data_IF_597625002141
#
_entry.id   IF_597625002141
#
_cell.length_a   1.000
_cell.length_b   1.000
_cell.length_c   1.000
_cell.angle_alpha   90.00
_cell.angle_beta   90.00
_cell.angle_gamma   90.00
#
_symmetry.space_group_name_H-M   'P 1'
#
loop_
_entity.id
_entity.type
_entity.pdbx_description
1 polymer ?
#
# COMPACT_ATOMS: atom_id res chain seq x y z
N UNK A 1 -12.28 -52.95 -9.27
CA UNK A 1 -12.02 -54.12 -8.45
C UNK A 1 -10.41 -53.45 -7.67
N UNK A 2 -10.62 -52.80 -6.63
CA UNK A 2 -11.24 -53.07 -5.25
C UNK A 2 -10.69 -51.95 -4.67
N UNK A 3 -11.48 -50.96 -3.64
CA UNK A 3 -11.96 -51.20 -2.22
C UNK A 3 -10.99 -51.23 -1.48
N UNK A 4 -11.01 -50.18 -0.13
CA UNK A 4 -11.70 -49.91 0.62
C UNK A 4 -10.93 -48.78 1.29
N UNK A 5 -10.93 -47.84 2.78
CA UNK A 5 -12.57 -47.54 3.11
C UNK A 5 -12.04 -46.84 4.47
N UNK A 6 -12.30 -45.67 4.45
CA UNK A 6 -12.68 -45.23 6.39
C UNK A 6 -12.13 -45.00 7.33
N UNK A 7 -11.70 -43.73 8.07
CA UNK A 7 -11.55 -43.57 9.64
C UNK A 7 -11.55 -42.41 9.99
N UNK A 8 -12.97 -41.85 10.10
CA UNK A 8 -13.37 -41.03 11.41
C UNK A 8 -13.28 -41.39 12.81
N UNK A 9 -12.78 -40.55 13.64
CA UNK A 9 -13.61 -40.13 14.87
C UNK A 9 -12.71 -39.25 15.45
N UNK A 10 -13.89 -38.24 16.06
CA UNK A 10 -13.84 -37.34 17.15
C UNK A 10 -13.98 -37.92 18.59
N UNK A 11 -13.49 -36.77 19.42
CA UNK A 11 -13.79 -36.59 20.83
C UNK A 11 -13.66 -35.73 21.54
N UNK A 12 -14.83 -35.51 21.66
CA UNK A 12 -15.93 -34.76 22.88
C UNK A 12 -15.76 -35.37 24.19
N UNK A 13 -15.42 -34.81 24.95
CA UNK A 13 -15.79 -35.14 26.32
C UNK A 13 -16.70 -34.27 27.04
N UNK A 14 -16.99 -34.27 27.83
CA UNK A 14 -18.14 -33.35 28.22
C UNK A 14 -18.00 -33.98 30.43
N UNK A 15 -17.94 -33.17 31.15
CA UNK A 15 -17.96 -33.76 32.09
C UNK A 15 -19.15 -32.65 33.32
N UNK A 16 -20.12 -33.06 33.52
CA UNK A 16 -21.35 -32.72 34.61
C UNK A 16 -21.48 -33.36 35.90
N UNK A 17 -22.25 -32.47 37.13
CA UNK A 17 -22.48 -32.91 38.20
C UNK A 17 -21.12 -33.34 39.77
N UNK A 18 -21.61 -32.73 40.95
CA UNK A 18 -22.66 -33.65 41.81
C UNK A 18 -23.22 -32.31 42.47
N UNK A 19 -24.48 -32.08 43.15
CA UNK A 19 -24.38 -31.50 44.09
C UNK A 19 -24.62 -32.25 44.97
N UNK A 20 -24.01 -31.85 46.82
CA UNK A 20 -24.50 -32.96 48.38
C UNK A 20 -25.23 -31.57 49.40
N UNK A 21 -26.47 -32.18 49.38
CA UNK A 21 -27.06 -31.73 50.72
C UNK A 21 -26.47 -32.78 52.16
N UNK A 22 -26.75 -32.03 53.06
CA UNK A 22 -26.51 -32.38 54.70
C UNK A 22 -27.50 -31.27 55.25
N UNK A 23 -28.33 -31.47 56.31
CA UNK A 23 -29.00 -30.85 57.36
C UNK A 23 -28.62 -30.20 58.65
N UNK A 24 -29.31 -29.74 59.25
CA UNK A 24 -29.62 -29.48 60.88
C UNK A 24 -28.37 -29.05 61.67
N UNK A 25 -28.58 -28.03 62.45
CA UNK A 25 -29.54 -27.70 63.90
C UNK A 25 -29.08 -26.26 64.34
N UNK A 26 -30.11 -25.31 64.89
CA UNK A 26 -30.07 -24.48 65.04
C UNK A 26 -29.57 -24.10 66.68
N UNK A 27 -29.05 -23.46 67.09
CA UNK A 27 -29.04 -21.69 67.81
C UNK A 27 -28.56 -20.56 68.04
N UNK A 28 -29.22 -19.21 68.98
CA UNK A 28 -29.71 -18.45 68.92
C UNK A 28 -28.56 -17.28 68.93
N UNK A 29 -28.39 -16.54 67.71
CA UNK A 29 -27.55 -15.30 68.19
C UNK A 29 -28.25 -13.87 68.00
N UNK A 30 -27.51 -12.68 68.12
CA UNK A 30 -28.04 -11.44 68.81
C UNK A 30 -28.50 -10.76 67.87
N UNK A 31 -28.79 -9.31 68.25
CA UNK A 31 -29.46 -8.26 67.44
C UNK A 31 -29.35 -8.20 66.01
N UNK A 32 -29.80 -7.19 65.04
CA UNK A 32 -29.62 -6.95 63.71
C UNK A 32 -28.95 -5.10 64.10
N UNK A 33 -27.79 -5.32 63.54
CA UNK A 33 -27.18 -3.75 63.40
C UNK A 33 -28.00 -3.44 62.16
N UNK A 34 -28.76 -2.43 61.51
CA UNK A 34 -28.86 -1.90 60.61
C UNK A 34 -27.89 -2.15 59.29
N UNK A 35 -28.29 -2.69 58.33
CA UNK A 35 -27.18 -2.81 57.51
C UNK A 35 -27.82 -2.11 56.11
N UNK A 36 -26.72 -0.95 55.65
CA UNK A 36 -26.71 0.70 55.02
C UNK A 36 -26.53 -0.61 53.78
N UNK A 37 -27.70 0.21 53.06
CA UNK A 37 -27.58 -0.50 51.75
C UNK A 37 -26.63 -0.06 50.39
N UNK A 38 -25.54 -0.70 49.86
CA UNK A 38 -24.67 0.23 49.23
C UNK A 38 -25.26 0.78 48.08
N UNK A 39 -24.64 2.72 48.46
CA UNK A 39 -25.11 3.42 47.46
C UNK A 39 -25.20 2.98 46.05
N UNK A 40 -25.82 2.95 44.76
CA UNK A 40 -25.11 2.30 43.41
C UNK A 40 -24.19 3.02 42.66
N UNK A 41 -23.10 2.41 42.41
CA UNK A 41 -22.16 3.12 42.16
C UNK A 41 -22.56 3.56 40.64
N UNK A 42 -22.38 4.89 40.37
CA UNK A 42 -22.75 5.74 39.14
C UNK A 42 -21.88 5.11 38.34
N UNK A 43 -22.00 4.43 37.27
CA UNK A 43 -21.40 4.29 36.18
C UNK A 43 -20.68 5.47 35.44
N UNK A 44 -19.51 5.33 35.54
CA UNK A 44 -18.60 6.58 34.75
C UNK A 44 -18.83 6.68 33.22
N UNK A 45 -19.79 8.16 33.22
CA UNK A 45 -19.63 7.84 31.52
C UNK A 45 -18.59 7.18 30.72
N UNK A 46 -18.60 6.43 30.30
CA UNK A 46 -17.37 5.66 28.89
C UNK A 46 -17.32 6.56 28.53
N UNK A 47 -15.96 7.04 28.80
CA UNK A 47 -15.07 8.40 28.05
C UNK A 47 -15.26 7.84 26.51
N UNK A 48 -15.70 9.16 25.55
CA UNK A 48 -15.47 8.66 24.30
C UNK A 48 -14.41 7.52 23.77
N UNK A 49 -15.25 6.78 22.97
CA UNK A 49 -14.23 5.64 22.63
C UNK A 49 -12.77 6.25 21.97
N UNK A 50 -11.82 5.82 22.56
CA UNK A 50 -10.56 6.20 21.45
C UNK A 50 -10.45 5.50 20.03
N UNK A 51 -10.54 6.07 18.63
CA UNK A 51 -10.78 4.98 17.30
C UNK A 51 -9.76 4.00 17.56
N UNK A 52 -10.04 3.47 17.44
CA UNK A 52 -8.53 2.27 16.72
C UNK A 52 -7.92 1.91 15.64
N UNK A 53 -6.57 2.54 15.55
CA UNK A 53 -5.76 2.25 14.37
C UNK A 53 -5.17 1.16 13.54
N UNK A 54 -5.80 0.57 12.40
CA UNK A 54 -4.92 -0.67 11.87
C UNK A 54 -3.40 -0.83 12.60
N UNK A 55 -3.71 -2.36 12.40
CA UNK A 55 -2.06 -2.73 13.18
C UNK A 55 -0.77 -2.30 12.15
N UNK A 56 -0.18 -1.47 12.68
CA UNK A 56 1.34 -1.32 12.23
C UNK A 56 1.95 -2.46 11.84
N UNK A 57 1.97 -3.17 10.56
CA UNK A 57 2.78 -4.34 9.70
C UNK A 57 4.11 -3.60 8.66
N UNK A 58 5.40 -3.85 9.28
CA UNK A 58 5.57 -3.57 8.02
C UNK A 58 6.01 -4.47 6.94
N UNK A 59 6.48 -3.52 5.77
CA UNK A 59 6.46 -4.13 4.94
C UNK A 59 7.67 -5.20 3.94
N UNK A 60 6.74 -6.07 3.83
CA UNK A 60 7.97 -7.34 3.31
C UNK A 60 7.72 -7.86 1.87
N UNK A 61 8.92 -8.10 0.94
CA UNK A 61 9.34 -8.13 0.21
C UNK A 61 8.51 -9.71 -0.02
N UNK A 62 8.11 -9.97 -1.23
CA UNK A 62 7.72 -10.87 -2.09
C UNK A 62 8.32 -11.85 -2.41
N UNK A 63 8.57 -13.44 -2.68
CA UNK A 63 9.80 -14.10 -2.76
C UNK A 63 10.50 -13.58 -4.75
N UNK A 64 9.55 -13.12 -5.40
CA UNK A 64 10.24 -12.86 -6.83
C UNK A 64 10.41 -11.52 -6.68
N UNK A 65 10.91 -10.56 -5.74
CA UNK A 65 11.20 -9.27 -5.74
C UNK A 65 12.78 -9.04 -6.31
N UNK A 66 12.75 -8.14 -6.83
CA UNK A 66 14.19 -8.22 -7.31
C UNK A 66 15.04 -7.25 -6.42
N UNK A 67 16.38 -7.18 -6.04
CA UNK A 67 16.65 -6.75 -5.27
C UNK A 67 16.26 -6.19 -3.93
N UNK A 68 15.52 -7.00 -3.22
CA UNK A 68 14.38 -6.59 -2.37
C UNK A 68 15.17 -5.85 -1.30
N UNK A 69 16.53 -5.96 -0.80
CA UNK A 69 17.18 -5.06 -0.02
C UNK A 69 16.90 -3.35 -0.25
N UNK A 70 16.50 -3.12 -1.62
CA UNK A 70 16.04 -1.89 -2.05
C UNK A 70 15.15 -1.48 -1.67
N UNK A 71 13.89 -1.85 -1.59
CA UNK A 71 12.56 -1.94 -1.55
C UNK A 71 12.22 -1.85 -0.39
N UNK A 72 13.01 -3.02 0.84
CA UNK A 72 13.39 -2.68 2.04
C UNK A 72 13.58 -1.53 2.95
N UNK A 73 15.03 -1.15 2.18
CA UNK A 73 15.51 0.16 2.41
C UNK A 73 14.42 0.89 2.64
N UNK A 74 14.05 1.57 1.74
CA UNK A 74 12.58 2.83 1.35
C UNK A 74 11.83 2.40 2.47
N UNK A 75 10.82 1.42 2.41
CA UNK A 75 9.44 1.06 2.93
C UNK A 75 10.11 1.83 4.46
N UNK A 76 11.25 1.03 5.23
CA UNK A 76 11.73 1.50 6.52
C UNK A 76 11.93 2.77 6.77
N UNK A 77 12.05 3.93 6.13
CA UNK A 77 11.73 4.95 6.44
C UNK A 77 10.68 5.84 6.01
N UNK A 78 9.96 5.34 4.85
CA UNK A 78 8.84 5.71 4.91
C UNK A 78 7.50 5.20 6.44
N UNK A 79 7.38 4.07 6.45
CA UNK A 79 7.61 3.75 7.69
C UNK A 79 7.31 4.84 9.10
N UNK A 80 8.57 4.70 9.27
CA UNK A 80 9.26 5.50 10.52
C UNK A 80 9.01 7.03 10.32
N UNK A 81 8.61 7.64 8.84
CA UNK A 81 7.95 8.70 9.21
C UNK A 81 6.79 9.16 9.20
N UNK A 82 5.92 8.11 8.46
CA UNK A 82 4.66 7.71 8.72
C UNK A 82 4.01 7.43 9.95
N UNK A 83 4.52 6.33 10.58
CA UNK A 83 3.95 5.92 11.94
C UNK A 83 4.24 6.59 13.00
N UNK A 84 3.32 6.71 13.80
CA UNK A 84 3.81 7.96 14.85
C UNK A 84 2.70 7.26 15.94
N UNK A 85 3.51 6.87 17.27
CA UNK A 85 2.39 6.52 18.27
C UNK A 85 2.09 7.56 19.22
N UNK A 86 0.77 7.32 20.04
CA UNK A 86 0.11 7.79 20.69
C UNK A 86 0.73 8.68 21.85
N UNK A 87 0.78 9.64 22.09
CA UNK A 87 1.57 10.80 22.82
C UNK A 87 3.10 11.28 22.23
N UNK A 88 3.43 10.66 21.11
CA UNK A 88 4.47 11.27 20.55
C UNK A 88 4.02 11.82 19.51
N UNK A 89 5.12 13.64 19.48
CA UNK A 89 5.15 14.25 18.08
C UNK A 89 5.50 13.63 17.05
N UNK A 90 4.61 14.27 16.03
CA UNK A 90 4.46 14.14 14.47
C UNK A 90 5.96 14.72 14.26
N UNK A 91 6.36 16.04 14.51
CA UNK A 91 7.44 16.43 14.05
C UNK A 91 8.47 17.46 15.35
N UNK A 92 9.38 17.19 15.38
CA UNK A 92 10.50 16.33 14.54
C UNK A 92 10.60 15.28 14.28
N UNK A 93 10.81 14.46 12.92
CA UNK A 93 10.86 13.02 12.94
C UNK A 93 12.08 12.73 13.15
N UNK A 94 13.49 13.11 13.25
CA UNK A 94 14.44 12.74 13.10
C UNK A 94 15.42 11.70 13.93
N UNK A 95 14.45 11.53 15.51
CA UNK A 95 14.73 10.57 16.38
C UNK A 95 14.35 9.33 15.78
N UNK A 96 12.91 9.28 14.95
CA UNK A 96 12.28 8.11 14.34
C UNK A 96 13.48 7.59 13.04
N UNK A 97 13.67 8.77 12.13
CA UNK A 97 14.64 8.06 11.30
C UNK A 97 15.88 7.45 11.72
N UNK A 98 16.67 8.25 12.43
CA UNK A 98 17.93 7.75 13.24
C UNK A 98 17.78 6.01 14.08
N UNK A 99 16.40 5.66 14.19
CA UNK A 99 15.59 4.45 14.95
C UNK A 99 15.67 3.52 13.63
N UNK A 100 14.82 3.78 12.63
CA UNK A 100 15.00 2.88 11.84
C UNK A 100 16.54 2.80 10.33
N UNK A 101 17.69 3.72 11.01
CA UNK A 101 18.78 3.63 10.12
C UNK A 101 18.95 4.27 9.39
N UNK A 102 18.48 5.62 8.93
CA UNK A 102 18.67 7.00 8.07
C UNK A 102 18.88 7.74 8.45
N UNK A 103 19.18 8.68 7.63
CA UNK A 103 19.56 9.99 8.13
C UNK A 103 18.59 11.11 8.27
N UNK A 104 18.71 11.74 10.11
CA UNK A 104 17.81 12.56 9.98
C UNK A 104 17.19 13.58 9.52
N UNK A 105 18.06 14.35 8.50
CA UNK A 105 18.33 14.83 7.47
C UNK A 105 16.79 15.27 7.02
N UNK A 106 16.90 13.66 6.35
CA UNK A 106 15.24 13.41 5.72
C UNK A 106 14.41 14.03 5.94
N UNK A 107 14.11 14.31 6.84
CA UNK A 107 12.65 15.03 7.99
C UNK A 107 12.32 16.08 7.16
N UNK A 108 13.20 16.99 7.28
CA UNK A 108 13.54 18.40 6.25
C UNK A 108 12.60 18.33 5.09
N UNK A 109 12.35 17.01 4.14
CA UNK A 109 12.29 17.19 2.86
C UNK A 109 10.73 15.99 3.03
N UNK A 110 10.69 15.82 3.84
CA UNK A 110 9.86 14.64 4.33
C UNK A 110 8.28 14.50 3.64
N UNK A 111 7.97 16.25 4.25
CA UNK A 111 6.60 17.32 3.53
C UNK A 111 5.44 15.91 3.77
N UNK A 112 4.44 15.55 2.97
CA UNK A 112 2.55 14.59 3.57
C UNK A 112 3.64 13.38 3.49
N UNK A 113 4.82 12.42 3.64
CA UNK A 113 5.42 11.92 4.58
C UNK A 113 4.50 11.89 5.89
N UNK A 114 5.16 12.88 6.28
CA UNK A 114 4.53 13.05 8.22
C UNK A 114 3.11 13.14 8.16
N UNK A 115 2.25 12.60 9.11
CA UNK A 115 1.06 12.75 9.03
C UNK A 115 0.68 13.77 9.87
N UNK A 116 -0.90 14.34 9.59
CA UNK A 116 -1.27 15.94 10.00
C UNK A 116 -1.40 15.39 11.07
N UNK A 117 -1.91 14.37 12.12
CA UNK A 117 -1.80 14.60 13.63
C UNK A 117 -1.38 12.57 13.99
N UNK A 118 -1.38 12.47 15.55
CA UNK A 118 -0.78 11.31 16.12
C UNK A 118 -2.17 10.72 16.75
N UNK A 119 -2.37 10.11 17.28
CA UNK A 119 -1.41 8.28 16.78
C UNK A 119 -1.34 8.34 15.31
N UNK A 120 -0.76 7.85 14.26
CA UNK A 120 -0.81 7.62 13.03
C UNK A 120 0.19 6.08 12.76
N UNK A 121 -0.70 5.40 11.64
CA UNK A 121 0.09 4.44 11.08
C UNK A 121 -0.03 4.72 9.32
N UNK A 122 1.32 4.24 9.08
CA UNK A 122 1.40 4.47 7.29
C UNK A 122 1.73 2.89 7.19
N UNK A 123 1.39 2.52 5.91
CA UNK A 123 1.25 1.01 5.33
C UNK A 123 2.08 1.60 4.10
N UNK A 124 2.80 0.72 3.42
CA UNK A 124 3.06 0.60 2.11
C UNK A 124 2.44 -0.24 1.21
N UNK A 125 1.63 0.08 0.13
CA UNK A 125 0.78 -0.32 -0.39
C UNK A 125 1.20 -1.47 -1.37
N UNK A 126 2.55 -0.54 -1.81
CA UNK A 126 3.68 -0.89 -3.24
C UNK A 126 5.00 0.25 -3.25
N UNK A 127 5.84 -0.70 -3.01
CA UNK A 127 7.25 0.16 -3.35
C UNK A 127 7.56 -0.06 -4.75
N UNK A 128 6.86 0.27 -5.88
CA UNK A 128 7.44 -0.45 -7.05
C UNK A 128 9.16 0.29 -7.16
N UNK A 129 9.80 -0.39 -8.16
CA UNK A 129 11.41 0.47 -8.57
C UNK A 129 10.65 1.10 -9.73
N UNK A 130 11.06 3.11 -9.81
CA UNK A 130 11.52 4.06 -10.60
C UNK A 130 12.73 4.06 -11.34
N UNK A 131 13.61 2.63 -11.00
CA UNK A 131 14.77 2.70 -11.27
C UNK A 131 15.71 2.05 -10.54
N UNK A 132 17.09 1.03 -11.39
CA UNK A 132 17.79 0.52 -10.71
C UNK A 132 19.15 0.51 -11.53
N UNK A 133 20.20 0.92 -10.76
CA UNK A 133 21.46 0.69 -11.06
C UNK A 133 22.36 -0.13 -10.07
N UNK A 134 23.89 0.55 -10.62
CA UNK A 134 24.46 -0.91 -9.90
C UNK A 134 24.99 -0.01 -8.50
N UNK A 135 24.83 1.79 -8.43
CA UNK A 135 24.51 2.61 -7.36
C UNK A 135 23.87 3.59 -6.66
N UNK A 136 22.70 3.65 -7.85
CA UNK A 136 21.66 4.34 -7.68
C UNK A 136 20.20 3.58 -7.64
N UNK A 137 19.32 3.84 -6.84
CA UNK A 137 17.82 3.11 -7.32
C UNK A 137 17.43 4.62 -6.94
N UNK A 138 15.72 4.11 -7.37
CA UNK A 138 14.36 5.00 -7.04
C UNK A 138 13.00 4.01 -6.90
N UNK A 139 12.69 3.93 -5.81
CA UNK A 139 11.49 3.42 -5.68
C UNK A 139 10.33 4.45 -5.42
N UNK A 140 9.30 4.13 -6.38
CA UNK A 140 8.11 4.91 -6.39
C UNK A 140 6.83 4.24 -5.40
N UNK A 141 7.12 4.94 -4.43
CA UNK A 141 6.17 4.08 -3.21
C UNK A 141 4.52 5.23 -3.29
N UNK A 142 3.70 3.84 -3.16
CA UNK A 142 2.51 3.83 -2.62
C UNK A 142 1.88 4.17 -1.25
N UNK A 143 1.82 5.00 -0.67
CA UNK A 143 1.67 5.06 1.16
C UNK A 143 0.66 5.23 1.42
N UNK A 144 -0.17 4.58 2.12
CA UNK A 144 -1.56 4.53 2.76
C UNK A 144 -1.15 4.57 4.01
N UNK A 145 -1.79 6.12 4.31
CA UNK A 145 -1.72 6.83 6.37
C UNK A 145 -2.61 7.09 6.65
N UNK A 146 -2.80 6.53 8.09
CA UNK A 146 -4.17 6.59 8.91
C UNK A 146 -3.86 6.86 10.37
N UNK A 147 -4.80 8.09 10.32
CA UNK A 147 -4.06 8.81 11.42
C UNK A 147 -5.49 8.98 11.91
N UNK A 148 -5.69 9.04 13.45
CA UNK A 148 -6.61 9.48 14.63
C UNK A 148 -6.78 10.80 14.75
N UNK A 149 -7.88 11.92 14.37
CA UNK A 149 -8.59 13.06 14.53
C UNK A 149 -9.28 13.20 15.49
N UNK A 150 -9.17 13.32 16.84
CA UNK A 150 -10.09 13.31 17.82
C UNK A 150 -10.97 11.74 17.90
N UNK A 151 -12.56 11.95 17.54
CA UNK A 151 -12.44 10.24 17.85
C UNK A 151 -12.34 10.20 16.49
N UNK A 152 -12.68 10.80 15.26
CA UNK A 152 -12.72 10.40 13.45
C UNK A 152 -10.95 9.41 13.25
N UNK A 153 -11.16 8.41 12.26
CA UNK A 153 -10.00 7.67 11.56
C UNK A 153 -10.04 8.56 10.21
N UNK A 154 -8.82 9.41 10.51
CA UNK A 154 -9.05 9.88 8.61
C UNK A 154 -7.67 8.97 7.95
N UNK A 155 -7.59 9.14 6.92
CA UNK A 155 -7.24 8.29 6.02
C UNK A 155 -6.55 9.04 4.65
N UNK A 156 -5.46 9.30 3.97
CA UNK A 156 -4.41 9.13 2.70
C UNK A 156 -3.83 8.57 2.13
N UNK A 157 -3.61 8.53 0.86
CA UNK A 157 -3.00 7.70 0.21
C UNK A 157 -1.46 8.81 -0.44
N UNK A 158 -0.46 8.85 0.03
CA UNK A 158 0.77 9.60 -0.51
C UNK A 158 1.78 8.63 -1.25
N UNK A 159 1.77 8.93 -3.11
CA UNK A 159 3.08 8.78 -3.64
C UNK A 159 4.33 9.41 -3.76
N UNK A 160 5.30 8.59 -3.58
CA UNK A 160 6.46 9.61 -3.07
C UNK A 160 7.32 8.93 -4.43
N UNK A 161 8.36 9.63 -5.06
CA UNK A 161 9.65 8.98 -5.40
C UNK A 161 11.01 9.00 -4.41
N UNK A 162 11.42 7.93 -3.54
CA UNK A 162 12.42 7.72 -2.65
C UNK A 162 13.62 7.55 -4.13
N UNK A 163 14.76 8.44 -3.50
CA UNK A 163 16.18 7.98 -4.26
C UNK A 163 16.85 7.27 -3.20
N UNK A 164 17.55 6.37 -3.96
CA UNK A 164 18.76 5.33 -2.90
C UNK A 164 20.31 5.44 -3.81
N UNK A 165 21.46 5.26 -2.44
CA UNK A 165 22.48 5.11 -3.04
C UNK A 165 23.12 3.83 -2.14
N UNK A 166 23.53 2.94 -3.16
CA UNK A 166 24.69 1.91 -2.25
C UNK A 166 26.00 2.41 -1.78
N UNK A 167 25.75 2.21 -0.46
CA UNK A 167 27.84 2.41 -0.05
C UNK A 167 27.85 0.70 0.38
N UNK A 168 28.87 0.32 -0.17
CA UNK A 168 29.42 -1.39 0.08
C UNK A 168 28.33 -1.86 -0.21
N UNK A 169 27.32 -2.69 0.76
CA UNK A 169 26.22 -3.73 0.30
C UNK A 169 24.73 -2.97 0.85
N UNK A 170 25.28 -2.06 1.42
CA UNK A 170 23.95 -1.56 2.04
C UNK A 170 23.01 -0.05 1.17
N UNK A 171 22.04 -0.14 0.92
CA UNK A 171 21.34 0.86 0.50
C UNK A 171 20.63 1.68 1.34
N UNK A 172 20.72 3.16 1.19
CA UNK A 172 20.33 4.53 2.12
C UNK A 172 19.57 5.07 1.22
N UNK A 173 17.97 5.52 1.95
CA UNK A 173 17.63 6.75 1.25
C UNK A 173 18.54 7.86 1.10
N UNK A 174 18.44 8.38 -0.38
CA UNK A 174 19.39 9.91 0.05
C UNK A 174 18.59 10.77 -0.63
N UNK A 175 17.25 10.91 -0.68
CA UNK A 175 16.30 11.94 -1.17
C UNK A 175 14.92 11.23 -1.25
N UNK A 176 13.93 12.30 -0.57
CA UNK A 176 12.72 11.88 -1.20
C UNK A 176 11.91 12.95 -1.82
N UNK A 177 11.24 12.77 -2.59
CA UNK A 177 10.08 13.53 -3.60
C UNK A 177 8.59 13.34 -3.40
N UNK A 178 8.11 13.64 -2.24
CA UNK A 178 7.02 12.87 -1.95
C UNK A 178 5.70 13.69 -3.13
N UNK A 179 4.98 13.62 -3.29
CA UNK A 179 3.81 14.61 -4.41
C UNK A 179 3.12 15.08 -3.77
N UNK A 180 2.92 16.66 -3.85
CA UNK A 180 1.95 17.17 -3.09
C UNK A 180 0.50 16.65 -2.94
N UNK A 181 -0.05 17.37 -1.67
CA UNK A 181 -1.55 16.57 -2.02
C UNK A 181 -2.30 17.73 -2.68
N UNK A 182 -3.45 17.18 -3.24
CA UNK A 182 -4.37 17.76 -3.88
C UNK A 182 -5.94 17.45 -3.90
N UNK A 183 -6.46 17.80 -2.37
CA UNK A 183 -7.68 17.02 -1.77
C UNK A 183 -8.90 17.25 -2.37
N UNK A 184 -8.53 18.42 -3.90
CA UNK A 184 -10.25 18.78 -4.25
C UNK A 184 -10.37 17.75 -5.66
N UNK A 185 -9.15 17.46 -5.93
CA UNK A 185 -8.58 16.44 -7.49
C UNK A 185 -9.96 15.68 -7.90
N UNK A 186 -10.00 14.87 -6.75
CA UNK A 186 -11.48 13.53 -7.19
C UNK A 186 -12.54 14.28 -7.35
N UNK A 187 -13.48 15.66 -6.63
CA UNK A 187 -14.21 16.35 -6.95
C UNK A 187 -14.20 16.98 -8.25
N UNK A 188 -13.43 17.34 -8.70
CA UNK A 188 -13.13 18.01 -10.20
C UNK A 188 -13.08 16.67 -11.66
N UNK A 189 -12.90 15.49 -11.14
CA UNK A 189 -13.38 14.56 -12.37
C UNK A 189 -14.47 14.38 -12.64
N UNK A 190 -14.09 14.59 -14.25
CA UNK A 190 -15.46 14.42 -15.07
C UNK A 190 -15.45 13.63 -16.13
N UNK A 191 -16.61 13.11 -17.19
CA UNK A 191 -16.20 12.59 -18.05
C UNK A 191 -15.41 10.51 -18.26
N UNK A 192 -14.89 11.01 -18.68
CA UNK A 192 -13.73 9.39 -18.70
C UNK A 192 -12.99 9.55 -17.75
N UNK A 193 -12.43 10.62 -17.30
CA UNK A 193 -11.21 10.40 -15.81
C UNK A 193 -12.26 9.95 -14.70
N UNK A 194 -13.33 10.64 -14.75
CA UNK A 194 -14.31 10.43 -13.51
C UNK A 194 -14.74 8.86 -13.70
N UNK A 195 -15.12 8.15 -14.54
CA UNK A 195 -15.28 7.15 -14.98
C UNK A 195 -14.36 5.85 -14.73
N UNK A 196 -13.20 6.13 -15.03
CA UNK A 196 -12.02 5.37 -15.05
C UNK A 196 -11.56 5.47 -13.31
N UNK A 197 -11.41 6.72 -12.65
CA UNK A 197 -11.19 6.53 -11.33
C UNK A 197 -12.55 5.38 -10.54
N UNK A 198 -13.39 5.64 -10.72
CA UNK A 198 -14.32 4.55 -9.79
C UNK A 198 -14.55 2.98 -10.95
N UNK A 199 -13.62 2.61 -11.59
CA UNK A 199 -13.10 1.35 -12.12
C UNK A 199 -11.61 0.94 -11.52
N UNK A 200 -11.00 2.01 -11.70
CA UNK A 200 -9.24 1.25 -11.48
C UNK A 200 -9.03 2.16 -9.85
N UNK A 201 -8.27 0.70 -9.05
CA UNK A 201 -7.88 1.28 -7.60
C UNK A 201 -6.37 3.04 -8.10
N UNK A 202 -6.86 3.45 -7.64
CA UNK A 202 -5.95 5.12 -8.23
C UNK A 202 -5.46 5.48 -6.63
N UNK A 203 -3.72 5.86 -6.86
CA UNK A 203 -3.90 6.50 -5.50
C UNK A 203 -3.77 8.33 -5.96
N UNK A 204 -4.06 9.08 -4.76
CA UNK A 204 -4.64 10.59 -5.13
C UNK A 204 -3.51 11.96 -5.65
N UNK A 205 -2.84 10.89 -5.81
CA UNK A 205 -1.41 11.69 -7.13
C UNK A 205 -1.79 11.42 -8.65
N UNK A 206 -2.50 9.93 -8.62
CA UNK A 206 -2.97 9.64 -10.17
C UNK A 206 -4.35 10.31 -10.24
N UNK A 207 -5.10 10.05 -9.51
CA UNK A 207 -6.32 11.08 -9.14
C UNK A 207 -6.26 12.62 -9.85
N UNK A 208 -5.19 13.33 -9.06
CA UNK A 208 -4.61 14.54 -8.95
C UNK A 208 -4.11 14.90 -10.83
N UNK A 209 -3.61 13.76 -11.13
CA UNK A 209 -3.13 13.92 -12.77
C UNK A 209 -4.20 13.96 -13.68
N UNK A 210 -4.80 13.06 -13.63
CA UNK A 210 -6.28 12.73 -14.24
C UNK A 210 -7.21 13.97 -14.16
N UNK A 211 -7.48 15.03 -12.81
CA UNK A 211 -8.12 16.15 -12.48
C UNK A 211 -7.63 17.19 -13.31
N UNK A 212 -6.06 16.99 -13.27
CA UNK A 212 -5.20 18.57 -13.87
C UNK A 212 -5.32 18.12 -15.30
N UNK A 213 -5.73 17.47 -16.30
CA UNK A 213 -5.78 16.84 -17.67
C UNK A 213 -4.47 16.63 -18.04
N UNK A 214 -3.50 16.07 -17.33
CA UNK A 214 -2.01 15.52 -17.26
C UNK A 214 -1.60 14.35 -18.00
N UNK A 215 -2.77 13.30 -17.99
CA UNK A 215 -2.78 12.45 -18.88
C UNK A 215 -3.43 12.35 -20.12
N UNK A 216 -2.71 11.44 -20.79
CA UNK A 216 -3.37 11.28 -22.48
C UNK A 216 -4.45 10.75 -22.72
N UNK A 217 -5.23 10.72 -23.42
CA UNK A 217 -6.73 10.28 -23.80
C UNK A 217 -6.64 9.05 -24.03
N UNK A 218 -5.46 8.18 -24.75
CA UNK A 218 -5.52 7.04 -24.85
C UNK A 218 -4.60 6.21 -23.85
N UNK A 219 -3.91 6.61 -22.71
CA UNK A 219 -3.82 5.99 -21.74
C UNK A 219 -5.22 5.51 -20.82
N UNK A 220 -6.14 7.01 -20.63
CA UNK A 220 -7.17 6.45 -20.21
C UNK A 220 -8.25 5.54 -21.03
N UNK A 221 -8.48 5.78 -22.14
CA UNK A 221 -9.58 5.04 -22.90
C UNK A 221 -9.08 3.44 -23.26
N UNK A 222 -7.13 3.31 -23.24
CA UNK A 222 -6.93 1.70 -22.92
C UNK A 222 -7.40 0.97 -21.42
N UNK A 223 -7.21 1.28 -20.15
CA UNK A 223 -7.39 1.58 -18.93
C UNK A 223 -8.85 1.07 -18.78
N UNK A 224 -9.63 2.29 -19.26
CA UNK A 224 -11.14 2.18 -19.86
C UNK A 224 -11.56 0.40 -20.08
N UNK A 225 -11.19 0.03 -21.11
CA UNK A 225 -10.76 -0.90 -21.79
C UNK A 225 -10.50 -2.55 -20.93
N UNK A 226 -9.60 -1.93 -20.33
CA UNK A 226 -9.28 -2.80 -19.66
C UNK A 226 -9.75 -3.52 -18.17
N UNK A 227 -9.91 -2.17 -17.90
CA UNK A 227 -11.07 -2.24 -16.55
C UNK A 227 -12.80 -2.87 -16.87
N UNK A 228 -12.75 -3.03 -18.44
CA UNK A 228 -13.98 -3.95 -18.66
C UNK A 228 -13.74 -5.72 -18.37
N UNK A 229 -12.77 -5.97 -18.32
CA UNK A 229 -12.24 -7.18 -17.92
C UNK A 229 -11.74 -7.87 -16.40
N UNK A 230 -10.29 -6.46 -16.20
CA UNK A 230 -9.67 -6.86 -15.25
C UNK A 230 -9.73 -5.97 -14.27
N UNK A 231 -9.63 -6.10 -12.77
CA UNK A 231 -9.53 -5.32 -11.57
C UNK A 231 -8.19 -4.57 -11.73
N UNK A 232 -7.45 -3.11 -11.86
CA UNK A 232 -6.49 -2.87 -12.18
C UNK A 232 -6.03 -2.43 -10.80
N UNK A 233 -5.06 -2.03 -10.42
CA UNK A 233 -4.50 -1.28 -9.37
C UNK A 233 -2.37 -0.22 -10.00
N UNK A 234 -3.32 1.21 -9.81
CA UNK A 234 -2.35 1.94 -10.64
C UNK A 234 -1.18 1.82 -9.47
N UNK A 235 -0.21 2.75 -9.69
CA UNK A 235 0.92 3.04 -8.82
C UNK A 235 1.25 4.71 -9.39
N UNK A 236 1.06 4.95 -10.59
CA UNK A 236 1.61 6.11 -11.06
C UNK A 236 1.28 6.36 -12.85
N UNK A 237 0.69 7.38 -12.75
CA UNK A 237 0.38 8.33 -14.53
C UNK A 237 1.65 9.19 -14.66
N UNK A 238 1.86 10.33 -13.70
CA UNK A 238 3.09 11.31 -14.13
C UNK A 238 3.66 11.43 -12.49
N UNK A 239 3.00 12.17 -11.39
CA UNK A 239 3.01 12.66 -10.53
C UNK A 239 3.67 11.70 -9.36
N UNK A 240 5.55 12.01 -9.28
CA UNK A 240 5.89 10.78 -8.23
C UNK A 240 6.75 9.76 -9.08
N UNK A 241 6.91 10.00 -10.94
CA UNK A 241 7.64 9.00 -11.23
C UNK A 241 9.02 10.25 -11.72
N UNK A 242 10.19 9.40 -11.71
CA UNK A 242 11.25 10.53 -12.75
C UNK A 242 11.28 11.01 -13.99
N UNK A 243 11.69 11.91 -13.90
CA UNK A 243 11.58 12.87 -14.90
C UNK A 243 11.75 12.61 -16.37
N UNK A 244 12.57 11.90 -16.08
CA UNK A 244 13.24 11.03 -16.93
C UNK A 244 13.55 9.17 -17.12
N UNK A 245 14.02 9.08 -18.14
CA UNK A 245 13.95 7.45 -17.63
C UNK A 245 15.72 7.24 -17.00
N UNK A 246 15.13 6.90 -16.16
CA UNK A 246 16.12 6.41 -14.98
C UNK A 246 17.57 6.20 -15.32
N UNK A 247 18.48 7.22 -14.75
CA UNK A 247 19.66 6.80 -15.14
C UNK A 247 20.10 7.60 -16.60
N UNK A 248 19.43 8.38 -17.44
CA UNK A 248 19.63 9.11 -18.70
C UNK A 248 18.91 10.46 -18.96
N UNK A 249 19.32 10.89 -19.63
CA UNK A 249 18.70 12.22 -20.29
C UNK A 249 17.57 11.94 -21.17
N UNK A 250 17.19 11.05 -21.08
CA UNK A 250 15.75 11.09 -22.30
C UNK A 250 14.05 11.11 -21.27
N UNK A 251 13.81 12.28 -21.59
CA UNK A 251 12.44 12.23 -20.84
C UNK A 251 11.38 11.28 -21.00
N UNK A 252 11.14 10.74 -19.97
CA UNK A 252 9.66 9.67 -19.68
C UNK A 252 8.50 9.56 -20.39
N UNK A 253 8.31 9.07 -20.55
CA UNK A 253 6.57 8.84 -21.31
C UNK A 253 5.23 9.13 -20.13
N UNK A 254 6.02 9.12 -19.00
CA UNK A 254 5.15 9.14 -17.76
C UNK A 254 4.91 10.88 -17.56
N UNK A 255 6.41 11.41 -17.95
CA UNK A 255 6.68 13.05 -17.52
C UNK A 255 5.49 13.54 -18.64
N UNK A 256 5.56 13.39 -20.22
CA UNK A 256 4.68 13.67 -20.85
C UNK A 256 2.61 13.13 -20.61
N UNK A 257 2.40 12.51 -19.59
CA UNK A 257 1.17 12.00 -19.58
C UNK A 257 0.92 10.60 -19.98
N UNK A 258 2.24 10.09 -21.06
CA UNK A 258 1.43 9.35 -22.41
C UNK A 258 1.80 7.56 -21.60
N UNK A 259 1.73 7.59 -20.37
CA UNK A 259 2.28 6.04 -20.03
C UNK A 259 1.46 6.01 -18.60
N UNK A 260 1.19 4.67 -18.21
CA UNK A 260 0.81 4.36 -16.73
C UNK A 260 1.60 3.12 -16.53
N UNK A 261 1.92 2.68 -15.44
CA UNK A 261 1.89 1.47 -14.49
C UNK A 261 1.76 1.11 -13.38
N UNK A 262 1.15 -0.46 -13.39
CA UNK A 262 -0.06 -0.99 -12.64
C UNK A 262 1.18 -2.57 -12.59
N UNK A 263 0.43 -2.50 -10.89
CA UNK A 263 1.58 -2.84 -9.92
C UNK A 263 0.59 -4.15 -9.25
N UNK A 264 -0.83 -3.79 -9.41
CA UNK A 264 -1.29 -5.51 -9.84
C UNK A 264 -2.78 -5.54 -10.74
N UNK A 265 -3.09 -6.34 -10.81
CA UNK A 265 -4.22 -7.38 -11.88
C UNK A 265 -5.19 -8.63 -11.46
N UNK A 266 -6.82 -8.24 -10.96
CA UNK A 266 -7.51 -9.08 -10.49
C UNK A 266 -6.84 -9.52 -8.71
N UNK A 267 -6.91 -8.27 -7.93
CA UNK A 267 -5.98 -8.09 -6.44
C UNK A 267 -4.47 -9.00 -6.37
N UNK A 268 -3.74 -9.42 -7.67
CA UNK A 268 -2.65 -10.35 -7.69
C UNK A 268 -1.31 -9.25 -8.02
N UNK A 269 -0.60 -9.05 -6.88
CA UNK A 269 1.00 -8.00 -7.63
C UNK A 269 1.61 -8.77 -8.59
N UNK A 270 1.45 -8.11 -9.96
CA UNK A 270 2.28 -8.46 -11.16
C UNK A 270 3.68 -9.38 -10.32
N UNK A 271 4.36 -8.68 -9.64
CA UNK A 271 5.51 -9.44 -9.26
C UNK A 271 5.27 -11.10 -8.27
N UNK A 272 4.31 -10.90 -8.21
CA UNK A 272 4.03 -12.59 -7.75
C UNK A 272 3.99 -13.34 -9.02
N UNK A 273 3.70 -12.95 -9.94
CA UNK A 273 3.02 -14.29 -11.15
C UNK A 273 4.16 -14.43 -11.66
N UNK A 274 4.08 -15.79 -11.91
CA UNK A 274 5.67 -16.74 -12.87
C UNK A 274 5.28 -15.55 -14.36
N UNK A 275 7.25 -15.82 -14.56
CA UNK A 275 6.76 -15.21 -16.08
C UNK A 275 6.54 -15.84 -17.55
N UNK A 276 6.58 -16.97 -17.06
CA UNK A 276 5.40 -18.48 -17.65
C UNK A 276 3.97 -18.93 -17.79
N UNK A 277 3.23 -17.63 -16.26
CA UNK A 277 2.18 -17.98 -16.19
C UNK A 277 0.86 -17.26 -17.15
N UNK A 278 0.02 -18.34 -17.49
CA UNK A 278 -0.95 -17.74 -19.04
C UNK A 278 -1.32 -16.80 -18.28
N UNK A 279 -2.22 -16.46 -16.94
CA UNK A 279 -2.70 -15.12 -16.52
C UNK A 279 -1.83 -13.96 -17.31
N UNK A 280 -0.54 -14.25 -16.81
CA UNK A 280 0.29 -12.46 -17.25
C UNK A 280 0.39 -12.87 -18.92
N UNK A 281 0.34 -13.51 -19.30
CA UNK A 281 0.41 -13.25 -20.92
C UNK A 281 -0.42 -12.95 -21.21
N UNK A 282 -1.88 -13.73 -21.30
CA UNK A 282 -3.13 -12.70 -21.66
C UNK A 282 -3.03 -11.65 -21.20
N UNK A 283 -3.09 -11.24 -20.25
CA UNK A 283 -3.37 -9.65 -20.07
C UNK A 283 -2.08 -8.69 -20.62
N UNK A 284 -0.70 -9.22 -21.12
CA UNK A 284 -0.11 -8.49 -22.09
C UNK A 284 -0.69 -8.29 -23.17
N UNK A 285 -1.20 -9.50 -23.87
CA UNK A 285 -1.45 -9.51 -25.07
C UNK A 285 -3.19 -8.52 -24.83
N UNK A 286 -3.54 -8.48 -23.79
CA UNK A 286 -4.74 -7.60 -23.90
C UNK A 286 -4.02 -6.14 -23.86
N UNK A 287 -3.11 -5.78 -22.98
CA UNK A 287 -2.46 -4.43 -22.84
C UNK A 287 -1.89 -4.17 -24.32
N UNK A 288 -1.65 -4.92 -25.36
CA UNK A 288 -1.17 -4.54 -26.57
C UNK A 288 -2.35 -4.65 -27.43
N UNK A 289 -3.21 -5.18 -27.42
CA UNK A 289 -4.74 -4.93 -27.67
C UNK A 289 -5.18 -3.84 -27.76
N UNK A 290 -5.18 -2.42 -26.83
CA UNK A 290 -5.53 -1.60 -26.35
C UNK A 290 -4.58 -0.41 -27.38
N UNK A 291 -3.75 -0.87 -28.51
CA UNK A 291 -2.66 -0.17 -29.23
C UNK A 291 -1.30 0.18 -28.89
N UNK A 292 -1.06 0.03 -27.39
CA UNK A 292 -0.17 0.48 -26.30
C UNK A 292 1.04 0.32 -27.40
N UNK A 293 1.86 0.81 -27.63
CA UNK A 293 3.38 0.68 -28.47
C UNK A 293 4.30 0.56 -27.86
N UNK A 294 4.52 0.97 -26.68
CA UNK A 294 5.52 0.63 -25.42
C UNK A 294 4.88 -0.15 -24.28
N UNK A 295 5.67 -1.51 -23.72
CA UNK A 295 5.12 -2.54 -22.82
C UNK A 295 6.46 -2.65 -22.40
N UNK A 296 5.98 -2.38 -21.05
CA UNK A 296 6.86 -3.04 -20.14
C UNK A 296 6.65 -3.97 -19.34
N UNK A 297 7.20 -4.91 -19.24
CA UNK A 297 6.82 -6.36 -17.87
C UNK A 297 7.70 -6.84 -17.53
N UNK A 298 6.98 -8.11 -16.40
CA UNK A 298 8.24 -9.46 -16.16
C UNK A 298 8.34 -10.41 -17.35
N UNK A 299 8.55 -10.27 -18.56
CA UNK A 299 8.40 -10.93 -20.09
C UNK A 299 8.34 -10.44 -20.92
N UNK A 300 9.10 -10.65 -22.17
CA UNK A 300 8.86 -9.65 -23.36
C UNK A 300 8.45 -11.04 -24.01
N UNK A 301 7.13 -11.09 -24.55
CA UNK A 301 6.06 -12.38 -25.46
C UNK A 301 6.45 -12.52 -26.93
N UNK A 302 7.25 -10.86 -27.39
CA UNK A 302 7.41 -10.48 -28.52
C UNK A 302 8.39 -11.27 -29.06
N UNK A 303 9.61 -11.08 -27.64
CA UNK A 303 10.85 -11.09 -28.41
C UNK A 303 11.60 -9.28 -29.11
N UNK A 304 13.16 -9.51 -28.99
CA UNK A 304 13.72 -8.35 -29.63
C UNK A 304 12.89 -7.31 -30.84
N UNK A 305 12.46 -6.47 -30.47
CA UNK A 305 12.25 -5.44 -31.89
C UNK A 305 10.21 -5.33 -31.55
N UNK A 306 9.71 -6.12 -30.78
CA UNK A 306 8.26 -5.91 -30.61
C UNK A 306 7.85 -4.96 -29.94
N UNK A 307 6.64 -4.26 -29.46
CA UNK A 307 5.99 -3.16 -28.54
C UNK A 307 6.38 -3.93 -27.42
N UNK A 308 6.75 -5.15 -26.69
CA UNK A 308 7.12 -5.64 -25.52
C UNK A 308 8.63 -5.27 -25.01
N UNK A 309 9.11 -5.35 -23.67
CA UNK A 309 10.37 -5.36 -23.68
C UNK A 309 10.09 -5.84 -22.05
N UNK A 310 11.49 -6.38 -21.60
CA UNK A 310 11.56 -6.88 -19.87
C UNK A 310 13.03 -6.43 -19.35
N UNK A 311 12.60 -6.10 -18.43
CA UNK A 311 14.38 -5.99 -17.60
C UNK A 311 13.76 -5.84 -16.18
N UNK A 312 14.76 -5.86 -15.24
CA UNK A 312 14.47 -5.93 -13.97
C UNK A 312 13.90 -4.59 -12.92
N UNK A 313 13.87 -3.73 -13.95
CA UNK A 313 12.54 -2.86 -13.34
C UNK A 313 11.08 -3.25 -13.49
N UNK A 314 10.86 -3.53 -14.32
CA UNK A 314 9.52 -3.88 -14.69
C UNK A 314 9.06 -5.64 -14.56
N UNK A 315 10.29 -6.23 -13.54
CA UNK A 315 9.59 -7.42 -13.25
C UNK A 315 8.09 -7.28 -12.38
N UNK A 316 8.32 -6.33 -11.39
CA UNK A 316 7.27 -6.15 -10.48
C UNK A 316 5.73 -5.05 -10.87
N UNK A 317 5.96 -4.82 -12.29
CA UNK A 317 4.61 -3.84 -12.56
C UNK A 317 4.31 -4.09 -13.98
N UNK A 318 3.42 -4.02 -14.84
CA UNK A 318 3.60 -3.38 -16.53
C UNK A 318 3.26 -1.99 -16.62
N UNK A 319 4.21 -1.59 -17.45
CA UNK A 319 4.00 -0.60 -17.72
C UNK A 319 2.93 -0.55 -19.60
N UNK A 320 2.27 0.61 -19.93
CA UNK A 320 1.57 0.57 -20.53
C UNK A 320 1.88 2.21 -21.08
N UNK A 321 2.67 2.60 -22.27
CA UNK A 321 2.85 4.02 -22.48
C UNK A 321 2.61 3.95 -24.14
N UNK A 322 2.47 5.30 -24.93
CA UNK A 322 2.27 5.96 -26.12
C UNK A 322 3.49 6.19 -26.81
N UNK A 323 4.42 5.84 -27.24
CA UNK A 323 5.66 7.05 -28.16
C UNK A 323 5.32 8.24 -28.50
N UNK A 324 4.00 8.10 -29.36
CA UNK A 324 3.85 9.15 -30.26
C UNK A 324 2.47 9.82 -29.49
N UNK A 325 2.71 11.02 -29.95
CA UNK A 325 1.63 11.91 -29.43
C UNK A 325 0.41 11.31 -30.58
N UNK A 326 -1.13 12.05 -30.27
CA UNK A 326 -1.91 11.39 -30.83
C UNK A 326 -1.89 12.99 -31.94
#
# INVERSE_FOLDING_TARGET
>A
MTGRSVGRRGFLVAAAGVVAAACGTDEPSPPRAGRSLPRPVRKQPEGPAVPVLPASVPWQPGAAEISPEVKVAAARVLEALGTVPGGVAVTPAAGRLTAAGADPALAATAGPLLPPAAPAVAHVVYPQFGGLESSTASIMAVVRQTWADGTTLRERVVTADVRLRRSGRAWTVAELRPVAPAPDAAAALTGPAADLAGRVQLPEAAVADLAAGAVDARVVAALLELAGTYRLAVSVFRAGHPENVFGTGRTSNHTRGRAVDIWAVDDRPVVSMAKDEPFLLDFLAAVRATGSDEIGGPVDPDGPGGNHFADDLHRDHVHLGFERAA
#
